data_IF_505979290422
#
_entry.id   IF_505979290422
#
_cell.length_a   1.000
_cell.length_b   1.000
_cell.length_c   1.000
_cell.angle_alpha   90.00
_cell.angle_beta   90.00
_cell.angle_gamma   90.00
#
_symmetry.space_group_name_H-M   'P 1'
#
loop_
_entity.id
_entity.type
_entity.pdbx_description
1 polymer ?
#
# COMPACT_ATOMS: atom_id res chain seq x y z
N UNK A 1 53.21 -0.44 27.86
CA UNK A 1 51.77 0.37 27.90
C UNK A 1 51.01 0.58 26.92
N UNK A 2 52.05 1.38 25.91
CA UNK A 2 50.82 1.71 24.19
C UNK A 2 49.92 -0.07 23.69
N UNK A 3 50.58 -0.83 23.46
CA UNK A 3 50.51 -2.29 23.29
C UNK A 3 48.87 -3.10 24.15
N UNK A 4 49.08 -2.72 25.68
CA UNK A 4 47.73 -2.57 26.29
C UNK A 4 46.66 -1.44 25.98
N UNK A 5 46.89 -0.41 25.47
CA UNK A 5 45.95 0.85 25.78
C UNK A 5 44.89 0.29 23.87
N UNK A 6 45.90 0.04 23.14
CA UNK A 6 45.19 -0.76 21.41
C UNK A 6 44.73 -1.98 22.18
N UNK A 7 44.74 -2.68 22.67
CA UNK A 7 43.81 -3.70 22.75
C UNK A 7 42.66 -3.47 23.82
N UNK A 8 42.59 -2.53 25.04
CA UNK A 8 41.45 -2.24 25.70
C UNK A 8 40.73 -0.97 24.32
N UNK A 9 40.92 -0.63 23.86
CA UNK A 9 40.09 0.05 22.34
C UNK A 9 39.51 -0.80 21.90
N UNK A 10 40.25 -1.48 21.05
CA UNK A 10 40.22 -2.76 20.25
C UNK A 10 38.79 -3.77 21.22
N UNK A 11 38.93 -3.77 22.08
CA UNK A 11 37.71 -4.57 23.07
C UNK A 11 36.54 -3.64 23.17
N UNK A 12 37.07 -1.78 23.32
CA UNK A 12 35.72 -1.33 23.49
C UNK A 12 34.90 -1.18 22.48
N UNK A 13 35.64 -1.31 21.16
CA UNK A 13 35.02 -1.10 19.73
C UNK A 13 34.29 -2.25 19.66
N UNK A 14 34.28 -3.52 19.78
CA UNK A 14 33.39 -5.06 19.97
C UNK A 14 32.50 -4.60 20.71
N UNK A 15 32.35 -4.58 22.01
CA UNK A 15 31.05 -4.18 22.76
C UNK A 15 30.60 -2.42 22.47
N UNK A 16 31.22 -1.68 21.63
CA UNK A 16 30.11 -0.37 21.65
C UNK A 16 29.13 -0.95 20.23
N UNK A 17 29.26 -1.84 19.39
CA UNK A 17 28.05 -2.50 18.75
C UNK A 17 27.01 -3.14 19.46
N UNK A 18 26.36 -1.89 20.32
CA UNK A 18 24.80 -1.87 20.53
C UNK A 18 24.03 -2.47 19.54
N UNK A 19 23.68 -3.99 19.78
CA UNK A 19 22.63 -4.58 18.96
C UNK A 19 21.34 -3.75 19.57
N UNK A 20 20.77 -2.98 18.63
CA UNK A 20 19.82 -2.52 19.12
C UNK A 20 18.88 -3.70 19.08
N UNK A 21 18.23 -4.06 20.46
CA UNK A 21 17.42 -5.33 20.71
C UNK A 21 15.97 -4.41 19.78
N UNK A 22 15.82 -5.16 18.63
CA UNK A 22 14.48 -4.50 18.32
C UNK A 22 13.27 -5.43 18.56
N UNK A 23 11.98 -5.17 19.37
CA UNK A 23 11.51 -5.75 19.75
C UNK A 23 10.58 -6.55 18.89
N UNK A 24 10.94 -7.96 19.03
CA UNK A 24 10.67 -8.77 18.02
C UNK A 24 8.72 -8.50 17.40
N UNK A 25 8.07 -8.07 18.11
CA UNK A 25 6.62 -7.81 17.71
C UNK A 25 6.29 -6.47 17.02
N UNK A 26 7.06 -5.82 17.34
CA UNK A 26 7.07 -4.38 16.65
C UNK A 26 7.40 -4.23 14.99
N UNK A 27 5.80 -3.92 14.44
CA UNK A 27 6.12 -4.29 12.90
C UNK A 27 6.74 -3.24 11.93
N UNK A 28 7.31 -3.29 10.98
CA UNK A 28 7.92 -2.58 10.10
C UNK A 28 7.72 -2.75 8.99
N UNK A 29 7.40 -1.45 8.07
CA UNK A 29 6.97 -1.67 6.52
C UNK A 29 8.35 -2.17 5.46
N UNK A 30 8.20 -3.60 5.05
CA UNK A 30 9.32 -3.83 4.25
C UNK A 30 9.54 -2.76 2.66
N UNK A 31 11.44 -2.36 2.83
CA UNK A 31 11.39 -2.18 1.25
C UNK A 31 10.72 -2.86 0.43
N UNK A 32 10.58 -2.03 -0.37
CA UNK A 32 9.62 -2.26 -2.03
C UNK A 32 10.77 -3.44 -2.81
N UNK A 33 12.19 -3.40 -2.54
CA UNK A 33 12.75 -4.23 -2.94
C UNK A 33 13.58 -5.64 -2.28
N UNK A 34 12.46 -5.52 -1.26
CA UNK A 34 12.54 -6.84 0.17
C UNK A 34 11.46 -7.84 -1.02
N UNK A 35 11.91 -8.93 -0.56
CA UNK A 35 10.46 -10.23 -1.34
C UNK A 35 9.36 -10.28 -1.38
N UNK A 36 8.71 -10.53 -1.85
CA UNK A 36 7.35 -10.41 -1.94
C UNK A 36 6.27 -11.94 -2.32
N UNK A 37 5.43 -11.54 -1.15
CA UNK A 37 4.62 -13.02 -1.69
C UNK A 37 3.40 -12.88 -2.75
N UNK A 38 3.12 -11.49 -2.53
CA UNK A 38 2.44 -11.39 -3.86
C UNK A 38 2.07 -9.82 -4.52
N UNK A 39 1.84 -9.42 -5.75
CA UNK A 39 1.54 -8.40 -5.79
C UNK A 39 0.31 -7.71 -6.51
N UNK A 40 -0.43 -7.54 -5.58
CA UNK A 40 -1.98 -6.81 -6.08
C UNK A 40 -2.13 -5.89 -7.28
N UNK A 41 -3.71 -6.44 -8.00
CA UNK A 41 -3.90 -5.33 -8.72
C UNK A 41 -4.85 -4.95 -8.68
N UNK A 42 -5.70 -3.67 -9.30
CA UNK A 42 -6.58 -3.04 -9.07
C UNK A 42 -7.54 -3.10 -10.09
N UNK A 43 -8.50 -3.50 -9.91
CA UNK A 43 -9.46 -3.72 -11.87
C UNK A 43 -9.59 -2.27 -12.52
N UNK A 44 -9.61 -2.55 -13.88
CA UNK A 44 -9.49 -1.15 -14.11
C UNK A 44 -11.46 -1.22 -14.89
N UNK A 45 -11.91 -0.90 -14.23
CA UNK A 45 -13.13 -0.30 -14.96
C UNK A 45 -13.39 1.92 -15.06
N UNK A 46 -12.41 1.25 -16.08
CA UNK A 46 -11.87 2.05 -17.29
C UNK A 46 -12.91 2.13 -18.57
N UNK A 47 -13.41 3.41 -18.77
CA UNK A 47 -13.84 3.66 -20.31
C UNK A 47 -12.81 2.95 -20.95
N UNK A 48 -13.69 3.03 -22.56
CA UNK A 48 -12.91 2.45 -23.39
C UNK A 48 -11.27 3.10 -23.28
N UNK A 49 -11.77 4.44 -23.74
CA UNK A 49 -10.21 5.37 -23.96
C UNK A 49 -9.06 4.73 -23.36
N UNK A 50 -8.86 4.44 -21.78
CA UNK A 50 -8.13 3.54 -21.38
C UNK A 50 -7.36 1.70 -21.45
N UNK A 51 -7.70 1.83 -23.00
CA UNK A 51 -7.09 0.93 -24.14
C UNK A 51 -5.77 0.55 -23.97
N UNK A 52 -5.01 1.51 -23.96
CA UNK A 52 -3.42 1.12 -23.81
C UNK A 52 -3.17 0.65 -22.33
N UNK A 53 -3.85 1.35 -21.16
CA UNK A 53 -3.30 0.84 -19.90
C UNK A 53 -3.91 -0.48 -19.69
N UNK A 54 -4.98 -0.72 -20.12
CA UNK A 54 -5.52 -2.39 -19.97
C UNK A 54 -4.17 -3.00 -20.50
N UNK A 55 -3.95 -2.67 -21.64
CA UNK A 55 -2.21 -3.71 -22.27
C UNK A 55 -1.24 -3.62 -22.25
N UNK A 56 -0.67 -2.61 -21.22
CA UNK A 56 0.67 -2.08 -20.57
C UNK A 56 0.49 -2.94 -18.86
N UNK A 57 -0.70 -2.98 -18.52
CA UNK A 57 -0.66 -3.51 -17.25
C UNK A 57 -0.91 -5.52 -17.33
N UNK A 58 -1.27 -5.63 -18.62
CA UNK A 58 -1.68 -7.19 -19.00
C UNK A 58 0.01 -7.50 -19.41
N UNK A 59 0.82 -6.57 -20.16
CA UNK A 59 2.50 -7.11 -20.25
C UNK A 59 3.05 -7.28 -18.94
N UNK A 60 2.89 -6.01 -17.98
CA UNK A 60 3.34 -5.86 -16.80
C UNK A 60 2.93 -7.03 -15.86
N UNK A 61 1.87 -7.48 -16.01
CA UNK A 61 0.94 -9.44 -15.32
C UNK A 61 2.07 -10.29 -16.04
N UNK A 62 2.23 -10.09 -17.19
CA UNK A 62 3.22 -11.32 -17.98
C UNK A 62 4.37 -11.36 -17.39
N UNK A 63 5.13 -10.17 -17.30
CA UNK A 63 6.62 -10.16 -16.77
C UNK A 63 6.99 -10.44 -15.60
N UNK A 64 5.66 -10.64 -14.32
CA UNK A 64 5.90 -10.78 -12.92
C UNK A 64 5.17 -12.11 -12.98
N UNK A 65 4.58 -12.89 -13.96
CA UNK A 65 3.91 -13.68 -13.23
C UNK A 65 4.62 -15.52 -13.16
N UNK A 66 5.96 -15.26 -13.38
CA UNK A 66 7.43 -15.72 -13.44
C UNK A 66 7.64 -16.03 -11.95
N UNK A 67 7.10 -14.73 -11.42
CA UNK A 67 8.43 -14.52 -10.09
C UNK A 67 7.44 -13.79 -8.93
N UNK A 68 6.27 -14.01 -8.93
CA UNK A 68 5.63 -13.38 -7.53
C UNK A 68 4.02 -13.63 -7.83
N UNK A 69 3.49 -14.37 -7.12
CA UNK A 69 1.96 -14.05 -7.09
C UNK A 69 0.56 -13.04 -7.45
N UNK A 70 0.31 -13.33 -8.17
CA UNK A 70 -0.91 -12.18 -8.64
C UNK A 70 -1.59 -12.53 -7.87
N UNK A 71 -2.32 -11.03 -7.29
CA UNK A 71 -3.40 -11.00 -6.81
C UNK A 71 -4.71 -9.47 -7.14
N UNK A 72 -6.06 -9.93 -7.65
CA UNK A 72 -6.18 -9.12 -8.35
C UNK A 72 -7.79 -8.94 -7.35
N UNK A 73 -8.22 -7.54 -7.06
CA UNK A 73 -9.48 -6.47 -6.35
C UNK A 73 -10.56 -5.91 -7.37
N UNK A 74 -11.66 -6.38 -7.09
CA UNK A 74 -12.52 -5.81 -7.99
C UNK A 74 -13.48 -5.46 -6.90
N UNK A 75 -14.40 -4.02 -7.32
CA UNK A 75 -16.04 -4.20 -6.47
C UNK A 75 -16.93 -4.98 -6.14
N UNK A 76 -16.56 -5.63 -7.52
CA UNK A 76 -17.94 -6.70 -7.78
C UNK A 76 -17.74 -7.61 -8.83
N UNK A 77 -18.26 -9.10 -8.72
CA UNK A 77 -18.42 -9.97 -9.59
C UNK A 77 -18.80 -9.65 -10.86
N UNK A 78 -19.64 -9.04 -11.91
CA UNK A 78 -19.98 -8.66 -12.56
C UNK A 78 -18.49 -7.91 -13.46
N UNK A 79 -17.79 -6.70 -12.50
CA UNK A 79 -16.95 -6.19 -13.15
C UNK A 79 -15.28 -7.13 -13.01
N UNK A 80 -15.17 -8.14 -12.37
CA UNK A 80 -14.26 -9.58 -11.98
C UNK A 80 -14.34 -10.06 -13.34
N UNK A 81 -15.57 -10.35 -13.53
CA UNK A 81 -15.74 -11.35 -14.90
C UNK A 81 -15.46 -10.33 -16.33
N UNK A 82 -15.62 -9.40 -16.31
CA UNK A 82 -14.85 -8.40 -17.26
C UNK A 82 -14.03 -8.28 -17.55
N UNK A 83 -13.22 -7.77 -16.27
CA UNK A 83 -11.56 -7.75 -16.25
C UNK A 83 -10.61 -8.97 -16.75
N UNK A 84 -11.18 -10.06 -16.61
CA UNK A 84 -10.91 -11.83 -16.67
C UNK A 84 -11.45 -12.33 -17.81
N UNK A 85 -11.93 -11.58 -18.66
CA UNK A 85 -12.32 -11.58 -20.26
C UNK A 85 -11.12 -11.14 -21.05
N UNK A 86 -10.97 -10.03 -20.80
CA UNK A 86 -10.35 -8.78 -20.88
C UNK A 86 -8.77 -9.40 -21.21
N UNK A 87 -8.07 -10.10 -19.74
CA UNK A 87 -7.12 -10.39 -19.24
C UNK A 87 -6.77 -11.58 -20.50
N UNK A 88 -7.36 -12.70 -20.72
CA UNK A 88 -7.89 -14.08 -21.02
C UNK A 88 -7.52 -13.21 -22.67
N UNK A 89 -8.30 -12.28 -23.52
CA UNK A 89 -8.32 -12.30 -24.47
C UNK A 89 -6.72 -11.06 -24.77
N UNK A 90 -5.97 -10.97 -23.93
CA UNK A 90 -4.83 -10.10 -24.00
C UNK A 90 -3.51 -11.28 -23.49
N UNK A 91 -3.75 -12.25 -23.76
CA UNK A 91 -3.12 -13.93 -23.24
C UNK A 91 -2.62 -13.82 -22.18
N UNK A 92 -3.35 -13.18 -20.87
CA UNK A 92 -2.64 -13.62 -19.76
C UNK A 92 -3.15 -14.55 -18.95
N UNK A 93 -2.37 -15.68 -18.44
CA UNK A 93 -2.81 -16.87 -17.73
C UNK A 93 -3.71 -16.44 -16.58
N UNK A 94 -4.83 -16.46 -16.85
CA UNK A 94 -5.78 -15.71 -15.71
C UNK A 94 -6.04 -16.86 -14.52
N UNK A 95 -5.36 -18.12 -14.76
CA UNK A 95 -5.41 -19.73 -14.08
C UNK A 95 -4.00 -19.50 -12.96
N UNK A 96 -3.23 -18.66 -13.29
CA UNK A 96 -2.39 -18.20 -11.81
C UNK A 96 -2.76 -16.92 -11.65
N UNK A 97 -3.76 -16.05 -11.54
CA UNK A 97 -3.92 -15.18 -10.71
C UNK A 97 -5.57 -15.58 -9.59
N UNK A 98 -5.41 -14.82 -8.11
CA UNK A 98 -6.10 -15.46 -7.27
C UNK A 98 -6.85 -13.74 -7.63
N UNK A 99 -8.53 -13.90 -7.19
CA UNK A 99 -9.39 -13.09 -7.80
C UNK A 99 -10.24 -12.63 -6.21
N UNK A 100 -10.67 -11.29 -5.90
CA UNK A 100 -11.18 -11.11 -4.40
C UNK A 100 -11.81 -9.64 -4.85
N UNK A 101 -13.48 -9.78 -4.63
CA UNK A 101 -14.34 -8.86 -4.67
C UNK A 101 -14.23 -8.49 -3.24
N UNK A 102 -13.31 -7.13 -3.69
CA UNK A 102 -13.37 -5.91 -2.36
C UNK A 102 -14.54 -4.53 -2.92
N UNK A 103 -15.77 -4.76 -2.09
CA UNK A 103 -16.54 -3.76 -2.70
C UNK A 103 -15.99 -2.32 -2.07
N UNK A 104 -15.92 -1.33 -3.10
CA UNK A 104 -15.40 -0.16 -2.91
C UNK A 104 -14.78 0.60 -4.26
N UNK A 105 -14.13 1.54 -4.27
CA UNK A 105 -12.63 1.99 -5.47
C UNK A 105 -11.65 0.55 -5.42
N UNK A 106 -11.40 0.08 -6.86
CA UNK A 106 -10.46 -0.45 -7.09
C UNK A 106 -9.39 -0.40 -8.03
N UNK A 107 -9.18 0.49 -8.47
CA UNK A 107 -8.26 1.15 -9.73
C UNK A 107 -6.75 1.68 -9.03
N UNK A 108 -6.93 2.30 -8.06
CA UNK A 108 -5.57 2.91 -7.41
C UNK A 108 -5.44 2.27 -6.33
N UNK A 109 -4.92 0.83 -6.46
CA UNK A 109 -4.84 -0.28 -4.96
C UNK A 109 -3.71 0.20 -4.13
N UNK A 110 -2.20 1.20 -5.10
CA UNK A 110 -1.64 1.88 -4.21
C UNK A 110 -1.80 2.76 -2.93
N UNK A 111 -2.99 3.27 -3.43
CA UNK A 111 -3.50 5.09 -2.36
C UNK A 111 -4.46 4.34 -1.66
N UNK A 112 -5.57 3.00 -1.60
CA UNK A 112 -6.79 2.95 -1.18
C UNK A 112 -6.25 1.85 -0.41
N UNK A 113 -5.70 0.83 -0.94
CA UNK A 113 -5.20 -1.28 -0.73
C UNK A 113 -4.46 -0.97 0.91
N UNK A 114 -3.89 -1.96 1.39
CA UNK A 114 -3.44 -2.18 2.64
C UNK A 114 -2.07 -1.45 2.63
N UNK A 115 -1.22 -0.71 3.15
CA UNK A 115 -0.55 -0.36 3.35
C UNK A 115 0.30 -1.67 4.26
N UNK A 116 0.99 -2.82 3.73
CA UNK A 116 1.38 -3.66 4.66
C UNK A 116 2.23 -3.40 5.51
N UNK A 117 2.52 -4.03 6.87
CA UNK A 117 3.57 -4.29 7.72
C UNK A 117 4.38 -5.45 8.13
N UNK A 118 5.39 -5.87 8.40
CA UNK A 118 5.29 -7.00 8.82
C UNK A 118 6.24 -6.86 10.39
N UNK A 119 6.30 -7.83 11.10
CA UNK A 119 7.23 -7.88 12.13
C UNK A 119 8.15 -9.21 12.03
N UNK A 120 9.18 -9.05 13.04
CA UNK A 120 10.33 -10.31 13.20
C UNK A 120 10.17 -11.42 13.51
N UNK A 121 8.70 -12.00 13.47
CA UNK A 121 7.87 -13.01 14.17
C UNK A 121 7.15 -13.45 12.71
N UNK A 122 7.11 -12.64 11.67
CA UNK A 122 6.19 -13.07 10.39
C UNK A 122 4.96 -12.65 10.40
N UNK A 123 4.69 -12.00 11.34
CA UNK A 123 3.17 -11.28 11.57
C UNK A 123 2.87 -10.56 10.63
N UNK A 124 1.64 -10.63 9.57
CA UNK A 124 1.33 -9.50 8.29
C UNK A 124 0.66 -8.21 9.26
N UNK A 125 0.41 -7.34 9.13
CA UNK A 125 -0.31 -6.14 9.38
C UNK A 125 -1.12 -5.24 7.88
N UNK A 126 -1.75 -4.95 8.17
CA UNK A 126 -2.51 -4.21 6.88
C UNK A 126 -3.25 -2.88 7.71
N UNK A 127 -2.01 -1.74 7.34
CA UNK A 127 -2.42 -0.39 7.53
C UNK A 127 -3.36 0.36 6.87
N UNK A 128 -4.60 0.72 7.64
CA UNK A 128 -5.58 1.66 7.05
C UNK A 128 -5.21 3.27 7.79
N UNK A 129 -5.12 3.94 6.47
CA UNK A 129 -4.84 5.39 6.55
C UNK A 129 -6.15 6.36 6.16
N UNK A 130 -7.30 5.46 6.38
CA UNK A 130 -8.83 5.82 6.36
C UNK A 130 -8.54 7.27 4.54
N UNK A 131 -8.15 6.81 3.54
CA UNK A 131 -8.41 6.96 2.37
C UNK A 131 -9.66 8.09 2.15
N UNK A 132 -9.34 9.28 1.46
CA UNK A 132 -10.46 10.11 1.76
C UNK A 132 -10.68 10.35 0.06
N UNK A 133 -10.21 9.86 -1.00
CA UNK A 133 -10.42 10.66 -2.56
C UNK A 133 -9.25 11.56 -2.73
N UNK A 134 -8.07 11.61 -2.04
CA UNK A 134 -6.93 12.34 -2.60
C UNK A 134 -7.34 14.16 -1.78
N UNK A 135 -8.26 14.52 -0.87
CA UNK A 135 -8.45 15.46 -0.17
C UNK A 135 -9.45 16.25 -1.20
N UNK A 136 -10.21 15.68 -2.05
CA UNK A 136 -10.76 15.96 -3.08
C UNK A 136 -11.92 17.81 -2.52
N UNK A 137 -12.49 16.75 -1.56
CA UNK A 137 -13.58 17.65 -1.17
C UNK A 137 -12.89 19.01 -0.47
N UNK A 138 -11.84 18.67 0.81
CA UNK A 138 -11.05 19.74 1.25
C UNK A 138 -10.49 20.77 0.47
N UNK A 139 -9.83 20.16 -1.25
CA UNK A 139 -9.11 21.09 -1.30
C UNK A 139 -10.10 22.32 -2.46
N UNK A 140 -11.40 21.67 -2.55
CA UNK A 140 -12.72 22.86 -3.35
C UNK A 140 -13.16 23.50 -2.43
N UNK A 141 -13.08 23.48 -1.24
CA UNK A 141 -13.41 24.24 -0.23
C UNK A 141 -11.96 25.07 0.51
N UNK A 142 -10.97 24.96 0.17
CA UNK A 142 -9.64 26.15 0.09
C UNK A 142 -9.84 26.92 -0.67
N UNK A 143 -10.01 26.44 -2.10
CA UNK A 143 -9.96 27.40 -3.32
C UNK A 143 -11.44 28.03 -3.21
N UNK A 144 -12.19 27.78 -3.04
CA UNK A 144 -13.20 28.55 -3.27
C UNK A 144 -14.51 28.29 -1.98
N UNK A 145 -14.61 29.23 -0.82
CA UNK A 145 -15.56 28.86 0.22
C UNK A 145 -16.85 29.25 -0.08
N UNK A 146 -17.30 30.11 -1.47
CA UNK A 146 -18.44 30.14 -0.99
C UNK A 146 -19.57 29.12 -2.05
N UNK A 147 -18.88 27.58 -2.33
CA UNK A 147 -19.85 26.87 -3.08
C UNK A 147 -20.49 25.97 -2.10
N UNK A 148 -19.99 25.97 -0.95
CA UNK A 148 -21.12 25.00 0.28
C UNK A 148 -21.93 24.25 -0.05
N UNK A 149 -22.36 24.71 -0.67
CA UNK A 149 -24.10 23.99 -1.28
C UNK A 149 -23.95 22.76 -2.33
N UNK A 150 -22.69 23.24 -3.56
CA UNK A 150 -21.83 22.66 -4.10
C UNK A 150 -20.97 20.86 -3.71
N UNK A 151 -20.79 21.65 -2.73
CA UNK A 151 -19.62 20.89 -1.84
C UNK A 151 -21.00 19.85 -0.95
N UNK A 152 -22.30 20.18 -0.35
CA UNK A 152 -23.14 19.51 -0.14
C UNK A 152 -23.53 18.35 -1.20
N UNK A 153 -24.13 18.56 -2.19
CA UNK A 153 -24.34 17.78 -3.27
C UNK A 153 -22.92 17.00 -3.51
N UNK A 154 -21.94 17.65 -3.99
CA UNK A 154 -20.67 16.77 -4.25
C UNK A 154 -20.30 15.80 -3.04
N UNK A 155 -20.65 15.86 -2.32
CA UNK A 155 -20.35 14.82 -0.52
C UNK A 155 -21.41 14.02 -1.00
N UNK A 156 -22.67 14.44 -1.13
CA UNK A 156 -23.43 13.29 -1.10
C UNK A 156 -23.00 12.33 -2.42
N UNK A 157 -22.99 12.84 -3.68
CA UNK A 157 -22.71 11.93 -4.86
C UNK A 157 -21.46 11.09 -4.54
N UNK A 158 -20.70 11.59 -3.85
CA UNK A 158 -18.98 11.00 -3.60
C UNK A 158 -19.34 9.94 -2.28
N UNK A 159 -20.15 10.19 -1.74
CA UNK A 159 -20.63 9.11 -0.05
C UNK A 159 -20.81 7.88 -0.54
N UNK A 160 -21.06 7.35 -1.90
CA UNK A 160 -21.75 6.00 -2.36
C UNK A 160 -20.40 5.63 -2.89
N UNK A 161 -18.75 5.64 -3.04
CA UNK A 161 -17.88 5.30 -3.15
C UNK A 161 -17.63 5.10 -2.07
N UNK A 162 -17.51 3.83 -2.06
CA UNK A 162 -16.82 3.18 -0.46
C UNK A 162 -15.50 3.23 -0.65
N UNK A 163 -14.78 4.84 0.02
CA UNK A 163 -13.42 4.85 -0.35
C UNK A 163 -12.89 4.59 0.87
N UNK A 164 -13.31 3.82 2.19
CA UNK A 164 -12.05 3.17 2.88
C UNK A 164 -12.10 2.11 3.75
N UNK A 165 -12.67 0.68 2.77
CA UNK A 165 -12.70 -0.38 3.17
C UNK A 165 -11.70 -1.75 2.29
N UNK A 166 -10.81 -0.95 1.29
CA UNK A 166 -10.32 -2.15 0.42
C UNK A 166 -9.09 -2.44 1.24
N UNK A 167 -8.22 -1.66 1.59
CA UNK A 167 -7.09 -1.73 3.15
C UNK A 167 -7.57 -2.96 3.93
N UNK A 168 -9.03 -2.77 4.53
CA UNK A 168 -9.34 -3.61 5.31
C UNK A 168 -10.16 -5.20 5.13
N UNK A 169 -10.56 -4.98 4.21
CA UNK A 169 -10.61 -6.40 2.77
C UNK A 169 -9.84 -7.09 2.50
N UNK A 170 -8.40 -5.94 1.98
CA UNK A 170 -7.14 -6.97 2.31
C UNK A 170 -6.60 -7.70 3.37
N UNK A 171 -6.75 -6.88 4.25
CA UNK A 171 -6.70 -7.57 5.86
C UNK A 171 -7.11 -8.46 6.14
N UNK A 172 -8.73 -8.75 5.56
CA UNK A 172 -9.13 -9.94 5.81
C UNK A 172 -8.72 -10.94 4.91
N UNK A 173 -8.62 -11.08 3.53
CA UNK A 173 -8.28 -11.54 2.70
C UNK A 173 -6.52 -12.06 2.27
N UNK A 174 -6.01 -11.36 3.51
CA UNK A 174 -4.65 -12.05 3.67
C UNK A 174 -4.09 -12.50 5.26
N UNK A 175 -5.00 -12.56 5.96
CA UNK A 175 -4.93 -13.07 7.56
C UNK A 175 -3.80 -12.08 7.65
N UNK A 176 -4.39 -10.75 7.27
CA UNK A 176 -3.45 -9.55 8.69
C UNK A 176 -3.89 -9.38 9.30
N UNK A 177 -3.14 -8.84 10.71
CA UNK A 177 -3.69 -7.99 11.57
C UNK A 177 -4.01 -6.48 11.04
N UNK A 178 -5.24 -6.23 11.05
CA UNK A 178 -5.54 -4.37 10.97
C UNK A 178 -5.27 -3.57 11.88
N UNK A 179 -5.05 -2.76 11.37
CA UNK A 179 -4.28 -1.46 11.96
C UNK A 179 -4.71 -0.56 11.38
N UNK A 180 -6.26 0.15 12.51
CA UNK A 180 -6.92 1.32 12.49
C UNK A 180 -6.45 2.62 12.62
N UNK A 181 -5.87 3.80 12.02
CA UNK A 181 -5.94 4.78 12.29
C UNK A 181 -7.11 6.05 12.92
N UNK A 182 -7.00 6.11 14.04
CA UNK A 182 -7.88 7.15 14.57
C UNK A 182 -6.72 8.65 14.67
N UNK A 183 -5.79 8.48 14.85
CA UNK A 183 -4.28 9.16 15.01
C UNK A 183 -4.52 9.90 13.78
N UNK A 184 -3.62 11.39 13.71
CA UNK A 184 -2.81 12.21 13.27
C UNK A 184 -1.56 11.44 12.32
N UNK A 185 -1.42 11.52 10.91
CA UNK A 185 -0.49 10.59 10.23
C UNK A 185 0.79 10.31 10.87
N UNK A 186 1.83 11.19 11.84
CA UNK A 186 3.12 11.04 12.65
C UNK A 186 2.37 10.04 13.46
N UNK A 187 0.64 9.88 14.12
CA UNK A 187 0.66 9.27 15.37
C UNK A 187 0.56 7.67 14.84
N UNK A 188 0.29 7.31 13.24
CA UNK A 188 0.16 6.38 12.54
C UNK A 188 1.55 5.69 12.16
N UNK A 189 2.25 6.57 11.83
CA UNK A 189 3.69 6.17 11.36
C UNK A 189 3.93 5.73 12.60
N UNK A 190 4.38 6.24 14.15
CA UNK A 190 4.79 6.33 15.41
C UNK A 190 3.98 4.85 15.91
N UNK A 191 3.04 4.41 15.82
CA UNK A 191 2.21 2.98 16.36
C UNK A 191 2.90 2.06 15.14
N UNK A 192 3.16 2.40 14.20
CA UNK A 192 3.66 1.11 13.25
C UNK A 192 4.74 0.88 13.17
N UNK A 193 5.76 2.46 13.47
CA UNK A 193 7.10 2.42 13.40
C UNK A 193 7.41 2.72 14.66
N UNK A 194 7.33 2.50 15.93
CA UNK A 194 7.57 2.79 17.27
C UNK A 194 9.44 3.37 17.40
N UNK A 195 9.82 2.63 16.69
CA UNK A 195 11.56 2.58 17.04
C UNK A 195 12.27 3.61 16.37
N UNK A 196 11.78 4.00 15.21
CA UNK A 196 12.03 5.27 14.21
C UNK A 196 11.48 6.38 14.03
N UNK A 197 12.40 7.43 13.85
CA UNK A 197 12.54 9.20 13.81
C UNK A 197 11.44 8.59 12.76
N UNK A 198 10.49 9.93 12.09
CA UNK A 198 9.75 10.30 11.32
C UNK A 198 10.27 11.78 11.47
N UNK A 199 10.28 11.78 9.70
CA UNK A 199 10.66 12.70 8.78
C UNK A 199 9.50 12.85 7.85
N UNK A 200 9.26 14.13 8.27
CA UNK A 200 8.18 14.68 7.21
C UNK A 200 8.96 15.64 5.76
N UNK A 201 8.89 15.17 4.98
CA UNK A 201 8.98 15.65 3.69
C UNK A 201 7.71 16.28 2.60
N UNK A 202 7.86 17.77 2.83
CA UNK A 202 6.98 18.85 2.34
C UNK A 202 6.60 17.93 0.52
N UNK A 203 5.82 17.44 0.27
CA UNK A 203 5.89 16.68 -1.07
C UNK A 203 4.44 17.55 -1.70
N UNK A 204 4.27 18.53 -1.40
CA UNK A 204 3.27 19.46 -2.09
C UNK A 204 3.15 19.57 -3.49
N UNK A 205 4.62 20.19 -3.74
CA UNK A 205 4.83 20.77 -5.19
C UNK A 205 5.09 19.38 -5.48
N UNK A 206 5.56 18.41 -5.71
CA UNK A 206 5.30 16.83 -6.13
C UNK A 206 3.98 16.81 -6.84
N UNK A 207 3.10 16.59 -5.70
CA UNK A 207 2.23 16.34 -5.71
C UNK A 207 0.83 16.80 -6.70
N UNK A 208 1.48 18.39 -6.91
CA UNK A 208 0.96 19.24 -8.04
C UNK A 208 1.26 19.22 -9.22
N UNK A 209 2.23 18.33 -9.48
CA UNK A 209 2.76 17.99 -10.61
C UNK A 209 3.18 16.47 -11.07
N UNK A 210 1.76 16.48 -10.46
CA UNK A 210 1.63 14.62 -10.81
C UNK A 210 2.58 13.58 -10.58
N UNK A 211 3.82 13.85 -9.53
CA UNK A 211 5.23 13.02 -9.12
C UNK A 211 4.33 12.55 -8.07
N UNK A 212 3.39 12.32 -7.28
CA UNK A 212 3.03 11.60 -6.13
C UNK A 212 2.89 10.09 -6.33
N UNK A 213 3.08 9.34 -5.03
CA UNK A 213 2.96 7.71 -4.91
C UNK A 213 1.90 7.60 -5.78
N UNK A 214 1.35 6.99 -7.21
CA UNK A 214 0.43 6.83 -7.58
C UNK A 214 0.62 5.29 -8.81
N UNK A 215 -0.31 3.99 -8.25
CA UNK A 215 -0.08 3.02 -9.11
C UNK A 215 -1.57 2.31 -8.95
N UNK A 216 -1.82 1.01 -9.54
CA UNK A 216 -2.75 0.28 -9.92
C UNK A 216 -2.02 -1.36 -9.62
N UNK A 217 -0.93 -1.00 -8.63
CA UNK A 217 -0.69 -1.75 -7.63
C UNK A 217 0.07 -1.61 -6.59
N UNK A 218 -0.17 -3.00 -6.00
CA UNK A 218 0.53 -2.60 -4.00
C UNK A 218 0.91 -4.46 -4.21
N UNK A 219 1.97 -4.27 -3.59
CA UNK A 219 3.02 -5.02 -3.19
C UNK A 219 2.90 -5.68 -1.52
N UNK A 220 2.15 -7.07 -1.31
CA UNK A 220 2.16 -7.92 -0.14
C UNK A 220 3.74 -8.27 0.09
N UNK A 221 3.94 -7.93 1.01
CA UNK A 221 5.83 -8.75 1.56
C UNK A 221 5.27 -10.07 1.81
N UNK A 222 6.71 -10.73 1.63
CA UNK A 222 6.94 -11.92 2.04
C UNK A 222 7.04 -12.09 3.63
N UNK A 223 6.19 -13.23 4.52
CA UNK A 223 6.04 -13.48 5.72
C UNK A 223 7.94 -14.11 6.76
N UNK A 224 8.72 -13.11 6.69
CA UNK A 224 9.97 -13.83 6.87
C UNK A 224 9.85 -13.79 8.42
N UNK A 225 10.34 -14.38 9.25
CA UNK A 225 10.57 -14.91 10.42
C UNK A 225 12.31 -14.56 10.53
N UNK A 226 12.33 -13.45 10.56
CA UNK A 226 14.14 -12.92 10.37
C UNK A 226 14.43 -13.59 12.33
N UNK A 227 15.54 -15.41 12.12
CA UNK A 227 16.13 -15.74 12.69
C UNK A 227 17.13 -14.67 13.65
#
# INVERSE_FOLDING_TARGET
MKKLALFTILVLILFTCKQEHQDPTAFYMPGEFEPHEAVWFGTWIMGEWATDYKRVMSEVMKAIDAHVQIKMASPSDSIMQIAQKKLDSLGVDISKIQFFVMPGEAHWIRDHGAAFVVNHQGELGAVDFEWNGYGSLDWRVLRDSTILDSLEIFREKTRTIDRAKVDSLMAVATDAKWIKGNLTIEGLFKQAFPSRKIVFVDALMLNWHGGGIHCSTQQEPERRVLR
#
